data_IF_284276178328
#
_entry.id   IF_284276178328
#
_cell.length_a   1.000
_cell.length_b   1.000
_cell.length_c   1.000
_cell.angle_alpha   90.00
_cell.angle_beta   90.00
_cell.angle_gamma   90.00
#
_symmetry.space_group_name_H-M   'P 1'
#
loop_
_entity.id
_entity.type
_entity.pdbx_description
1 polymer ?
#
# COMPACT_ATOMS: atom_id res chain seq x y z
N UNK A 1 -7.03 -0.72 -19.24
CA UNK A 1 -6.11 -0.74 -18.16
C UNK A 1 -4.51 -0.86 -19.33
N UNK A 2 -3.83 0.16 -19.19
CA UNK A 2 -2.42 -0.53 -20.15
C UNK A 2 -1.73 -0.10 -19.57
N UNK A 3 -1.08 -1.10 -18.62
CA UNK A 3 -0.06 -1.17 -17.39
C UNK A 3 1.16 -2.24 -18.68
N UNK A 4 2.42 -0.79 -19.06
CA UNK A 4 3.84 -1.95 -19.62
C UNK A 4 4.57 -2.27 -18.13
N UNK A 5 4.79 -3.52 -18.63
CA UNK A 5 5.43 -3.74 -17.16
C UNK A 5 7.07 -4.14 -17.91
N UNK A 6 8.10 -3.23 -17.42
CA UNK A 6 9.29 -3.36 -17.84
C UNK A 6 9.57 -4.47 -16.98
N UNK A 7 10.83 -5.63 -17.62
CA UNK A 7 11.20 -6.45 -16.70
C UNK A 7 12.27 -6.11 -15.60
N UNK A 8 12.71 -5.21 -15.51
CA UNK A 8 13.38 -4.64 -14.33
C UNK A 8 12.40 -3.38 -13.27
N UNK A 9 11.11 -3.07 -13.72
CA UNK A 9 9.94 -2.23 -12.89
C UNK A 9 9.31 -3.72 -11.87
N UNK A 10 9.56 -3.89 -10.76
CA UNK A 10 9.10 -5.31 -9.54
C UNK A 10 8.11 -4.65 -9.50
N UNK A 11 6.78 -5.63 -10.29
CA UNK A 11 5.83 -5.77 -9.43
C UNK A 11 5.06 -5.70 -7.94
N UNK A 12 4.47 -5.49 -7.74
CA UNK A 12 3.94 -5.25 -6.08
C UNK A 12 3.27 -7.16 -6.26
N UNK A 13 3.74 -7.75 -5.04
CA UNK A 13 3.86 -9.08 -4.38
C UNK A 13 1.97 -9.34 -4.95
N UNK A 14 1.34 -8.14 -4.49
CA UNK A 14 -0.36 -8.59 -4.90
C UNK A 14 -1.13 -6.80 -5.79
N UNK A 15 -1.96 -7.68 -6.85
CA UNK A 15 -2.75 -6.33 -6.94
C UNK A 15 -4.67 -6.41 -7.22
N UNK A 16 -5.14 -5.82 -6.54
CA UNK A 16 -6.90 -6.13 -6.29
C UNK A 16 -7.30 -4.93 -6.96
N UNK A 17 -8.26 -4.75 -8.29
CA UNK A 17 -8.65 -4.14 -8.63
C UNK A 17 -10.03 -4.20 -8.22
N UNK A 18 -10.52 -3.05 -7.51
CA UNK A 18 -11.55 -2.53 -7.07
C UNK A 18 -12.70 -1.82 -7.76
N UNK A 19 -13.21 -2.61 -8.73
CA UNK A 19 -13.95 -2.11 -10.26
C UNK A 19 -15.39 -1.11 -9.44
N UNK A 20 -15.50 -1.35 -8.16
CA UNK A 20 -16.50 -0.15 -7.51
C UNK A 20 -16.53 0.98 -7.30
N UNK A 21 -14.95 1.02 -7.22
CA UNK A 21 -14.63 2.25 -6.88
C UNK A 21 -13.57 2.34 -7.58
N UNK A 22 -13.21 2.05 -8.61
CA UNK A 22 -11.73 2.36 -9.86
C UNK A 22 -10.36 2.38 -9.31
N UNK A 23 -10.73 1.86 -7.89
CA UNK A 23 -9.20 1.42 -7.26
C UNK A 23 -8.21 -0.07 -7.58
N UNK A 24 -7.07 0.68 -7.49
CA UNK A 24 -6.04 -0.41 -7.79
C UNK A 24 -5.54 -0.74 -6.47
N UNK A 25 -6.28 -1.51 -5.55
CA UNK A 25 -5.14 -1.91 -4.17
C UNK A 25 -3.63 -2.54 -4.91
N UNK A 26 -2.42 -1.76 -4.30
CA UNK A 26 -1.26 -2.28 -4.19
C UNK A 26 -0.73 -2.76 -3.07
N UNK A 27 -0.46 -3.65 -2.51
CA UNK A 27 -0.11 -4.70 -1.50
C UNK A 27 0.90 -5.37 -1.76
N UNK A 28 2.42 -5.20 -0.47
CA UNK A 28 3.65 -5.74 -0.40
C UNK A 28 3.56 -6.73 0.61
N UNK A 29 3.72 -7.80 0.86
CA UNK A 29 3.52 -8.21 1.99
C UNK A 29 5.17 -8.26 2.79
N UNK A 30 4.96 -7.11 3.48
CA UNK A 30 6.63 -6.92 3.95
C UNK A 30 7.43 -7.69 5.16
N UNK A 31 7.02 -8.75 5.08
CA UNK A 31 8.17 -10.29 5.39
C UNK A 31 8.82 -10.46 4.53
N UNK A 32 8.96 -10.06 3.22
CA UNK A 32 9.55 -10.43 2.38
C UNK A 32 10.68 -9.68 1.52
N UNK A 33 10.20 -8.76 1.06
CA UNK A 33 11.14 -7.52 0.51
C UNK A 33 10.78 -5.88 1.29
N UNK A 34 10.22 -5.87 2.09
CA UNK A 34 9.88 -4.65 3.46
C UNK A 34 8.47 -3.84 2.44
N UNK A 35 8.18 -2.71 3.80
CA UNK A 35 6.82 -2.20 3.10
C UNK A 35 6.65 -1.76 2.32
N UNK A 36 5.47 -0.94 2.05
CA UNK A 36 5.94 0.31 1.09
C UNK A 36 6.37 1.48 1.78
N UNK A 37 7.93 1.25 1.59
CA UNK A 37 8.72 2.98 1.95
C UNK A 37 8.00 4.06 0.75
N UNK A 38 8.58 4.97 0.82
CA UNK A 38 8.06 6.17 0.15
C UNK A 38 9.05 6.33 -1.45
N UNK A 39 10.34 5.10 -1.16
CA UNK A 39 10.91 5.00 -2.70
C UNK A 39 10.08 4.27 -3.42
N UNK A 40 9.74 2.97 -2.57
CA UNK A 40 8.75 2.07 -3.77
C UNK A 40 7.08 2.43 -4.02
N UNK A 41 6.57 3.55 -3.30
CA UNK A 41 5.47 4.33 -3.18
C UNK A 41 5.79 5.08 -4.95
N UNK A 42 7.08 6.02 -4.35
CA UNK A 42 7.29 6.40 -6.24
C UNK A 42 7.02 5.87 -7.48
N UNK A 43 8.21 4.78 -7.02
CA UNK A 43 7.80 3.70 -7.89
C UNK A 43 6.76 3.27 -8.42
N UNK A 44 5.90 2.73 -7.44
CA UNK A 44 4.37 2.14 -7.91
C UNK A 44 3.79 3.01 -8.75
N UNK A 45 3.63 4.57 -7.93
CA UNK A 45 2.97 5.62 -8.77
C UNK A 45 3.50 6.06 -10.10
N UNK A 46 4.59 6.00 -10.36
CA UNK A 46 5.24 6.03 -11.81
C UNK A 46 4.81 4.54 -12.97
N UNK A 47 4.91 3.64 -11.87
CA UNK A 47 4.40 2.29 -12.71
C UNK A 47 3.32 2.15 -14.03
N UNK A 48 2.07 2.45 -12.80
CA UNK A 48 0.60 2.72 -13.03
C UNK A 48 0.14 3.93 -12.80
N UNK A 49 1.35 5.10 -13.47
CA UNK A 49 0.46 6.30 -13.86
C UNK A 49 0.06 6.53 -15.16
N UNK A 50 0.01 5.55 -15.98
CA UNK A 50 -0.94 4.86 -17.21
C UNK A 50 -2.14 4.52 -16.91
N UNK A 51 -2.60 4.41 -15.31
CA UNK A 51 -3.77 4.03 -14.57
C UNK A 51 -5.01 4.87 -14.71
N UNK A 52 -6.35 5.13 -14.90
CA UNK A 52 -7.46 6.08 -14.67
C UNK A 52 -7.98 5.67 -13.10
N UNK A 53 -7.41 4.34 -12.79
CA UNK A 53 -7.89 3.90 -11.38
C UNK A 53 -7.01 4.59 -10.29
N UNK A 54 -7.29 5.02 -9.10
CA UNK A 54 -7.13 5.34 -7.67
C UNK A 54 -6.27 4.43 -7.26
N UNK A 55 -4.80 4.93 -6.77
CA UNK A 55 -3.71 3.99 -6.30
C UNK A 55 -4.31 3.95 -5.15
N UNK A 56 -4.35 2.91 -4.31
CA UNK A 56 -4.10 2.83 -2.62
C UNK A 56 -2.99 1.35 -2.19
N UNK A 57 -2.02 1.76 -1.67
CA UNK A 57 -0.97 0.99 -0.77
C UNK A 57 -1.49 0.73 0.38
N UNK A 58 -0.94 -0.78 0.23
CA UNK A 58 -0.88 -1.35 1.46
C UNK A 58 0.16 -2.05 1.61
N UNK A 59 0.49 -2.16 3.27
CA UNK A 59 1.65 -3.04 3.41
C UNK A 59 1.19 -3.73 4.70
N UNK A 60 0.89 -5.22 4.04
CA UNK A 60 0.54 -6.35 5.17
C UNK A 60 2.17 -7.30 6.08
N UNK A 61 1.73 -7.27 7.01
CA UNK A 61 1.98 -7.40 8.42
C UNK A 61 1.70 -8.94 8.57
N UNK A 62 2.31 -10.04 9.26
CA UNK A 62 1.35 -11.08 9.82
C UNK A 62 1.02 -10.65 11.23
N UNK A 63 1.79 -9.62 11.76
CA UNK A 63 1.60 -9.45 13.19
C UNK A 63 2.08 -7.64 13.36
N UNK A 64 1.05 -7.08 14.24
CA UNK A 64 1.64 -5.55 15.04
C UNK A 64 3.09 -5.45 15.40
N UNK A 65 3.66 -6.86 16.05
CA UNK A 65 4.52 -7.09 16.74
C UNK A 65 5.72 -7.24 15.69
N UNK A 66 5.73 -7.65 14.18
CA UNK A 66 6.27 -7.40 13.15
C UNK A 66 6.23 -6.69 12.67
N UNK A 67 5.05 -5.36 12.36
CA UNK A 67 5.19 -4.16 11.93
C UNK A 67 5.70 -3.23 12.91
N UNK A 68 6.10 -3.08 13.97
CA UNK A 68 6.17 -2.11 14.85
C UNK A 68 8.16 -2.14 14.35
N UNK A 69 8.69 -2.86 13.95
CA UNK A 69 10.15 -3.06 13.26
C UNK A 69 9.97 -2.15 11.73
N UNK A 70 9.11 -1.78 11.35
CA UNK A 70 9.20 -0.93 10.60
C UNK A 70 8.78 0.43 10.34
N UNK A 71 8.01 0.81 11.60
CA UNK A 71 6.93 1.83 12.01
C UNK A 71 7.88 3.19 11.13
N UNK A 72 9.23 3.56 11.51
CA UNK A 72 10.14 4.41 10.92
C UNK A 72 10.39 4.20 9.41
N UNK A 73 9.91 3.42 8.42
CA UNK A 73 10.11 3.17 6.91
C UNK A 73 8.91 3.25 6.50
N UNK A 74 7.62 3.28 6.63
CA UNK A 74 6.22 2.89 5.80
C UNK A 74 6.22 4.54 5.65
N UNK A 75 6.25 4.69 4.26
CA UNK A 75 5.43 6.09 3.31
C UNK A 75 4.57 6.93 4.10
N UNK A 76 4.41 7.94 4.50
CA UNK A 76 2.81 8.52 4.66
C UNK A 76 2.39 8.60 3.21
N UNK A 77 0.73 8.66 3.86
CA UNK A 77 -0.43 8.40 2.53
C UNK A 77 -0.50 7.01 2.38
N UNK A 78 0.02 5.81 2.57
CA UNK A 78 -0.47 4.21 2.60
C UNK A 78 -0.93 3.84 4.48
N UNK A 79 -1.57 2.19 3.79
CA UNK A 79 -2.23 1.47 4.64
C UNK A 79 -1.69 0.69 4.86
N UNK A 80 -1.45 0.19 6.34
CA UNK A 80 -1.09 -1.35 6.88
C UNK A 80 -2.39 -1.99 7.19
N UNK A 81 -1.86 -3.32 7.27
CA UNK A 81 -2.90 -4.40 7.30
C UNK A 81 -2.24 -5.40 8.49
N UNK A 82 -2.52 -5.82 9.20
CA UNK A 82 -1.72 -6.89 10.32
C UNK A 82 -3.21 -8.20 10.16
N UNK A 83 -2.42 -9.38 10.08
CA UNK A 83 -3.04 -10.42 10.20
C UNK A 83 -3.56 -11.04 11.17
N UNK A 84 -3.00 -10.44 12.58
CA UNK A 84 -3.26 -10.76 13.73
C UNK A 84 -4.41 -9.92 14.40
N UNK A 85 -4.67 -8.96 13.20
CA UNK A 85 -6.29 -8.06 13.62
C UNK A 85 -6.83 -7.68 12.71
N UNK A 86 -7.49 -8.97 11.08
CA UNK A 86 -8.03 -8.84 9.80
C UNK A 86 -8.72 -7.99 9.53
N UNK A 87 -9.69 -7.41 10.57
CA UNK A 87 -10.85 -6.19 10.67
C UNK A 87 -10.41 -4.88 10.65
N UNK A 88 -9.26 -5.08 10.91
CA UNK A 88 -8.44 -3.12 11.26
C UNK A 88 -7.57 -3.18 10.16
N UNK A 89 -7.96 -1.56 10.07
CA UNK A 89 -6.18 -0.99 9.34
C UNK A 89 -6.16 0.35 9.91
N UNK A 90 -5.01 0.35 9.95
CA UNK A 90 -3.70 1.26 10.32
C UNK A 90 -3.70 2.30 8.89
N UNK A 91 -4.19 3.44 9.09
CA UNK A 91 -3.81 4.65 8.24
C UNK A 91 -2.48 5.47 8.43
N UNK A 92 -1.55 5.48 7.85
CA UNK A 92 -0.84 6.27 8.20
C UNK A 92 -1.31 7.45 6.88
N UNK A 93 -1.12 8.37 7.82
CA UNK A 93 -1.99 9.82 7.56
C UNK A 93 -1.79 10.62 6.56
N UNK A 94 -2.80 10.89 5.54
CA UNK A 94 -2.33 12.63 4.90
C UNK A 94 -2.92 13.52 5.56
N UNK A 95 -3.85 14.28 4.56
CA UNK A 95 -4.66 15.13 4.95
C UNK A 95 -6.16 15.40 4.88
N UNK A 96 -6.56 13.70 4.36
CA UNK A 96 -7.31 13.03 4.60
C UNK A 96 -8.76 12.72 5.64
N UNK A 97 -8.18 12.53 6.49
CA UNK A 97 -8.21 11.55 7.75
C UNK A 97 -8.72 12.85 8.68
N UNK A 98 -8.98 14.18 9.09
CA UNK A 98 -9.22 14.56 10.64
C UNK A 98 -10.59 14.52 10.45
N UNK A 99 -11.27 14.55 11.67
CA UNK A 99 -12.35 14.20 12.46
C UNK A 99 -12.45 13.83 13.54
N UNK A 100 -13.21 14.39 14.53
CA UNK A 100 -14.00 13.57 15.93
C UNK A 100 -14.09 11.81 15.83
N UNK A 101 -13.93 11.62 16.71
CA UNK A 101 -14.38 9.90 16.55
C UNK A 101 -15.91 9.78 17.10
N UNK A 102 -16.41 10.61 17.42
CA UNK A 102 -18.13 10.71 18.16
C UNK A 102 -18.53 11.76 17.34
#
# INVERSE_FOLDING_TARGET
MDVTVDEHGKMPDMVIYLRSKNWLVLIEAASSHGPVDSTRKNELSELFSSSTAGLVYVSCFPSRTEFRKYVDKIAWETDIWCADNPTHMIHYNGERFLGPYN
#
